data_IF_511501640739
#
_entry.id   IF_511501640739
#
_cell.length_a   1.000
_cell.length_b   1.000
_cell.length_c   1.000
_cell.angle_alpha   90.00
_cell.angle_beta   90.00
_cell.angle_gamma   90.00
#
_symmetry.space_group_name_H-M   'P 1'
#
loop_
_entity.id
_entity.type
_entity.pdbx_description
1 polymer ?
#
# COMPACT_ATOMS: atom_id res chain seq x y z
N UNK A 1 9.70 -14.36 -14.33
CA UNK A 1 9.03 -13.34 -14.02
C UNK A 1 9.79 -12.39 -12.75
N UNK A 2 9.32 -11.15 -12.87
CA UNK A 2 9.86 -10.50 -11.91
C UNK A 2 9.53 -10.55 -10.66
N UNK A 3 10.23 -10.68 -9.78
CA UNK A 3 10.09 -11.22 -8.29
C UNK A 3 10.83 -10.04 -7.41
N UNK A 4 10.31 -10.51 -5.40
CA UNK A 4 11.31 -9.23 -4.85
C UNK A 4 11.73 -10.86 -3.91
N UNK A 5 12.86 -10.17 -3.28
CA UNK A 5 13.61 -10.94 -2.23
C UNK A 5 14.13 -9.92 -1.03
N UNK A 6 13.99 -10.59 0.48
CA UNK A 6 15.04 -10.07 1.12
C UNK A 6 16.34 -9.60 1.39
N UNK A 7 16.71 -9.00 1.87
CA UNK A 7 18.35 -8.70 1.98
C UNK A 7 19.08 -9.88 3.27
N UNK A 8 19.93 -10.64 2.43
CA UNK A 8 20.02 -11.42 2.97
C UNK A 8 20.89 -10.90 4.17
N UNK A 9 21.57 -9.59 4.32
CA UNK A 9 22.64 -9.41 5.50
C UNK A 9 21.56 -8.66 6.51
N UNK A 10 20.39 -8.59 6.61
CA UNK A 10 19.71 -8.07 7.58
C UNK A 10 18.82 -9.33 8.43
N UNK A 11 19.53 -8.89 10.03
CA UNK A 11 19.57 -9.40 10.89
C UNK A 11 18.04 -9.73 11.57
N UNK A 12 17.15 -10.63 11.50
CA UNK A 12 15.95 -10.71 11.91
C UNK A 12 16.29 -10.45 13.63
N UNK A 13 15.25 -10.16 14.36
CA UNK A 13 14.93 -9.63 15.76
C UNK A 13 14.46 -10.87 16.36
N UNK A 14 14.54 -11.02 17.14
CA UNK A 14 14.12 -12.38 18.26
C UNK A 14 13.57 -11.81 19.85
N UNK A 15 13.20 -11.77 20.32
CA UNK A 15 12.75 -12.15 21.80
C UNK A 15 12.31 -12.88 22.77
N UNK A 16 12.90 -13.85 23.28
CA UNK A 16 11.84 -14.66 23.92
C UNK A 16 11.51 -16.11 22.68
N UNK A 17 12.10 -16.12 22.11
CA UNK A 17 11.78 -17.34 20.65
C UNK A 17 10.73 -16.57 20.08
N UNK A 18 9.88 -15.08 20.15
CA UNK A 18 9.14 -14.57 19.21
C UNK A 18 9.83 -13.63 18.05
N UNK A 19 10.07 -13.88 17.22
CA UNK A 19 10.55 -13.55 15.52
C UNK A 19 10.06 -12.36 15.15
N UNK A 20 10.17 -11.11 15.32
CA UNK A 20 9.73 -10.06 14.90
C UNK A 20 10.06 -10.15 12.74
N UNK A 21 9.09 -9.48 12.42
CA UNK A 21 9.15 -9.34 10.63
C UNK A 21 10.24 -7.98 10.37
N UNK A 22 11.19 -8.40 9.34
CA UNK A 22 12.55 -7.97 9.00
C UNK A 22 12.46 -6.08 8.80
N UNK A 23 11.34 -6.04 8.50
CA UNK A 23 11.06 -4.76 8.20
C UNK A 23 10.31 -3.58 9.46
N UNK A 24 9.52 -4.22 10.36
CA UNK A 24 9.00 -3.45 11.54
C UNK A 24 9.38 -4.25 12.59
N UNK A 25 10.26 -3.52 13.72
CA UNK A 25 10.63 -4.09 14.61
C UNK A 25 10.38 -3.20 16.47
N UNK A 26 10.79 -3.56 17.09
CA UNK A 26 10.86 -3.01 18.52
C UNK A 26 12.37 -1.97 18.42
N UNK A 27 12.30 -0.91 19.19
CA UNK A 27 13.02 -0.65 19.75
C UNK A 27 13.74 -0.06 21.04
N UNK A 28 12.73 -0.26 21.70
CA UNK A 28 12.95 -0.32 22.70
C UNK A 28 12.24 -1.88 23.67
N UNK A 29 13.34 -2.01 24.66
CA UNK A 29 12.73 -3.25 25.51
C UNK A 29 11.35 -3.72 25.80
N UNK A 30 10.63 -4.79 25.14
CA UNK A 30 9.21 -4.71 25.61
C UNK A 30 8.96 -6.64 25.47
N UNK A 31 8.26 -7.49 25.92
CA UNK A 31 7.90 -8.73 25.80
C UNK A 31 6.97 -9.24 25.04
N UNK A 32 6.91 -9.59 23.87
CA UNK A 32 6.01 -10.35 22.82
C UNK A 32 5.26 -11.61 23.39
N UNK A 33 3.50 -11.34 23.08
CA UNK A 33 2.82 -12.22 23.66
C UNK A 33 1.85 -12.51 22.08
N UNK A 34 2.22 -13.69 21.65
CA UNK A 34 1.63 -14.46 20.56
C UNK A 34 0.00 -14.47 21.36
N UNK A 35 -0.85 -13.98 20.71
CA UNK A 35 -2.11 -14.21 21.14
C UNK A 35 -3.57 -13.77 20.18
N UNK A 36 -4.87 -13.39 20.29
CA UNK A 36 -5.53 -12.59 19.83
C UNK A 36 -6.95 -12.22 20.59
N UNK A 37 -7.03 -10.42 20.41
CA UNK A 37 -8.18 -9.81 20.78
C UNK A 37 -9.39 -10.25 20.38
N UNK A 38 -10.56 -9.88 20.63
CA UNK A 38 -11.73 -10.40 19.82
C UNK A 38 -12.80 -9.54 20.36
N UNK A 39 -13.17 -8.70 19.49
CA UNK A 39 -14.34 -7.98 19.91
C UNK A 39 -15.71 -7.88 19.04
N UNK A 40 -16.87 -7.47 19.34
CA UNK A 40 -18.03 -7.49 18.25
C UNK A 40 -18.06 -6.07 18.06
N UNK A 41 -18.02 -5.85 16.68
CA UNK A 41 -19.02 -4.15 16.16
C UNK A 41 -20.23 -4.28 15.63
N UNK A 42 -21.39 -3.68 15.96
CA UNK A 42 -22.06 -3.77 15.48
C UNK A 42 -22.46 -2.87 14.15
N UNK A 43 -23.52 -3.26 13.19
CA UNK A 43 -23.54 -2.69 12.39
C UNK A 43 -24.08 -1.29 12.37
N UNK A 44 -23.52 -0.61 11.77
CA UNK A 44 -22.76 1.30 11.44
C UNK A 44 -24.53 1.27 10.68
N UNK A 45 -24.98 0.84 9.90
CA UNK A 45 -26.41 1.33 9.06
C UNK A 45 -27.01 2.10 9.59
N UNK A 46 -27.09 3.58 9.31
CA UNK A 46 -27.95 4.11 9.71
C UNK A 46 -27.52 5.88 9.97
N UNK A 47 -26.32 6.16 9.39
CA UNK A 47 -25.47 7.51 9.21
C UNK A 47 -26.34 8.10 8.22
N UNK A 48 -26.30 9.38 8.13
CA UNK A 48 -26.60 10.27 6.88
C UNK A 48 -26.21 10.13 5.64
N UNK A 49 -27.17 10.68 4.69
CA UNK A 49 -26.87 10.44 3.21
C UNK A 49 -25.37 10.68 3.13
N UNK A 50 -24.28 9.86 2.69
CA UNK A 50 -23.09 10.38 2.62
C UNK A 50 -22.05 9.08 2.77
N UNK A 51 -21.78 8.10 4.03
CA UNK A 51 -21.07 7.54 4.16
C UNK A 51 -21.62 6.17 3.05
N UNK A 52 -20.48 6.11 2.08
CA UNK A 52 -20.51 4.94 0.85
C UNK A 52 -20.29 3.10 1.38
N UNK A 53 -20.10 2.76 2.87
CA UNK A 53 -19.59 1.74 3.25
C UNK A 53 -20.27 1.61 4.60
N UNK A 54 -21.67 0.73 4.00
CA UNK A 54 -22.19 0.40 6.15
C UNK A 54 -21.63 -0.90 5.85
N UNK A 55 -21.24 -1.62 7.19
CA UNK A 55 -20.30 -2.79 7.79
C UNK A 55 -21.68 -3.58 8.45
N UNK A 56 -21.72 -4.60 8.51
CA UNK A 56 -22.32 -5.73 9.09
C UNK A 56 -22.07 -5.43 10.37
N UNK A 57 -23.22 -6.22 11.40
CA UNK A 57 -22.62 -6.88 12.23
C UNK A 57 -21.41 -8.15 12.30
N UNK A 58 -20.22 -7.86 12.91
CA UNK A 58 -19.27 -8.42 12.64
C UNK A 58 -18.22 -8.76 14.08
N UNK A 59 -17.59 -9.91 14.03
CA UNK A 59 -16.50 -9.79 14.51
C UNK A 59 -15.10 -9.46 14.59
N UNK A 60 -14.29 -8.32 14.75
CA UNK A 60 -12.86 -8.45 15.00
C UNK A 60 -12.32 -8.68 16.01
N UNK A 61 -10.82 -9.93 15.05
CA UNK A 61 -10.29 -10.45 15.37
C UNK A 61 -8.41 -9.54 15.64
N UNK A 62 -8.00 -9.32 16.28
CA UNK A 62 -6.56 -8.81 16.29
C UNK A 62 -5.79 -10.09 16.32
N UNK A 63 -4.31 -10.58 15.55
CA UNK A 63 -3.91 -11.71 15.60
C UNK A 63 -2.20 -11.25 15.45
N UNK A 64 -1.95 -11.47 16.50
CA UNK A 64 -0.58 -11.52 16.65
C UNK A 64 0.46 -12.75 17.33
N UNK A 65 1.10 -13.26 15.95
CA UNK A 65 2.16 -14.10 15.81
C UNK A 65 3.60 -13.91 15.60
N UNK A 66 4.25 -14.88 16.24
CA UNK A 66 5.72 -14.64 15.37
C UNK A 66 5.84 -14.75 13.84
N UNK A 67 6.97 -13.87 13.18
CA UNK A 67 7.06 -13.54 11.64
C UNK A 67 6.70 -14.76 11.02
N UNK A 68 7.79 -16.23 11.16
CA UNK A 68 7.37 -17.07 10.34
C UNK A 68 6.19 -17.68 10.41
N UNK A 69 5.37 -17.37 11.30
CA UNK A 69 3.63 -18.04 11.34
C UNK A 69 2.38 -16.93 10.56
N UNK A 70 3.22 -15.79 10.28
CA UNK A 70 2.20 -15.07 9.37
C UNK A 70 1.44 -15.10 8.14
N UNK A 71 2.59 -15.50 7.35
CA UNK A 71 2.38 -16.09 6.13
C UNK A 71 1.23 -17.57 5.97
N UNK A 72 1.61 -18.36 7.30
CA UNK A 72 0.83 -19.98 7.23
C UNK A 72 -0.77 -19.60 7.59
N UNK A 73 -0.80 -18.72 8.88
CA UNK A 73 -2.54 -17.96 9.06
C UNK A 73 -2.49 -17.25 8.14
N UNK A 74 -2.26 -16.72 7.40
CA UNK A 74 -2.89 -15.73 6.12
C UNK A 74 -2.99 -16.70 5.05
N UNK A 75 -2.42 -17.75 4.96
CA UNK A 75 -3.22 -18.62 4.00
C UNK A 75 -4.56 -19.67 4.56
N UNK A 76 -4.33 -19.61 6.07
CA UNK A 76 -6.00 -20.22 6.68
C UNK A 76 -6.86 -19.27 6.01
N UNK A 77 -6.41 -18.48 7.24
CA UNK A 77 -8.03 -17.69 6.82
C UNK A 77 -8.39 -17.46 5.47
N UNK A 78 -7.46 -16.93 4.71
CA UNK A 78 -7.82 -16.72 2.78
C UNK A 78 -8.78 -18.11 2.41
N UNK A 79 -8.82 -18.94 3.56
CA UNK A 79 -9.97 -19.65 2.93
C UNK A 79 -11.32 -19.94 3.06
N UNK A 80 -11.31 -18.76 3.92
CA UNK A 80 -12.65 -18.15 4.40
C UNK A 80 -13.53 -17.08 3.45
N UNK A 81 -12.38 -16.51 2.38
CA UNK A 81 -12.87 -15.64 1.37
C UNK A 81 -13.63 -16.23 0.25
N UNK A 82 -14.77 -16.04 -0.78
CA UNK A 82 -14.90 -16.95 -1.91
C UNK A 82 -13.86 -16.19 -2.91
N UNK A 83 -14.12 -17.14 -3.97
CA UNK A 83 -13.20 -17.30 -5.08
C UNK A 83 -13.02 -15.69 -6.17
N UNK A 84 -13.74 -14.86 -5.87
CA UNK A 84 -13.65 -13.40 -6.33
C UNK A 84 -13.73 -11.91 -4.84
N UNK A 85 -12.78 -11.33 -4.66
CA UNK A 85 -12.41 -10.11 -3.28
C UNK A 85 -12.25 -9.15 -4.07
N UNK A 86 -12.30 -8.16 -3.26
CA UNK A 86 -11.35 -7.01 -3.26
C UNK A 86 -9.95 -6.82 -2.90
N UNK A 87 -8.92 -7.17 -3.08
CA UNK A 87 -7.78 -7.21 -2.40
C UNK A 87 -7.51 -5.23 -2.38
N UNK A 88 -6.37 -5.57 -1.38
CA UNK A 88 -6.27 -4.27 -0.63
C UNK A 88 -4.62 -4.14 -0.24
N UNK A 89 -3.80 -3.11 -0.39
CA UNK A 89 -2.94 -3.16 -0.24
C UNK A 89 -2.55 -1.48 0.67
N UNK A 90 -1.97 -1.46 1.65
CA UNK A 90 -1.47 -0.14 2.01
C UNK A 90 -0.20 -0.09 2.16
N UNK A 91 0.21 1.01 1.94
CA UNK A 91 1.83 1.53 1.78
C UNK A 91 2.28 3.01 2.53
N UNK A 92 3.60 2.39 3.45
CA UNK A 92 3.73 3.90 4.31
C UNK A 92 4.46 4.74 2.57
N UNK A 93 3.76 5.51 2.95
CA UNK A 93 3.68 6.34 1.48
C UNK A 93 4.74 7.54 1.69
N UNK A 94 5.43 8.37 0.34
CA UNK A 94 6.10 9.25 0.28
C UNK A 94 5.65 10.79 0.64
N UNK A 95 3.95 10.67 0.59
CA UNK A 95 3.41 12.38 0.84
C UNK A 95 4.05 12.99 2.22
N UNK A 96 3.78 14.10 2.31
CA UNK A 96 4.23 14.87 3.57
C UNK A 96 2.97 15.20 4.24
N UNK A 97 2.24 14.71 3.93
CA UNK A 97 0.96 15.35 4.59
C UNK A 97 0.01 13.83 5.19
N UNK A 98 0.01 12.51 4.18
CA UNK A 98 -0.72 11.81 4.93
C UNK A 98 0.43 10.28 4.84
N UNK A 99 0.14 9.82 5.83
CA UNK A 99 1.30 8.35 6.32
C UNK A 99 0.95 7.25 5.63
N UNK A 100 0.06 6.74 5.29
CA UNK A 100 -0.34 5.87 4.49
C UNK A 100 -1.37 6.40 3.16
N UNK A 101 -0.97 5.58 2.15
CA UNK A 101 -1.38 5.33 0.85
C UNK A 101 -2.11 3.78 0.63
N UNK A 102 -3.60 4.35 1.03
CA UNK A 102 -4.87 3.30 1.23
C UNK A 102 -4.74 2.91 -0.61
N UNK A 103 -4.61 1.75 -0.53
CA UNK A 103 -5.00 1.19 -2.72
C UNK A 103 -6.13 -0.07 -1.86
N UNK A 104 -7.33 -0.07 -3.13
CA UNK A 104 -8.59 -0.80 -3.02
C UNK A 104 -8.55 -1.10 -4.54
N UNK A 105 -8.97 -2.66 -4.55
CA UNK A 105 -9.71 -2.60 -6.03
C UNK A 105 -11.40 -2.51 -5.86
N UNK A 106 -11.59 -1.45 -6.90
CA UNK A 106 -13.28 -1.61 -6.31
C UNK A 106 -14.13 -2.84 -7.55
N UNK A 107 -13.16 -3.38 -8.02
CA UNK A 107 -13.37 -4.28 -9.00
C UNK A 107 -13.08 -6.11 -8.19
N UNK A 108 -14.17 -7.23 -8.32
CA UNK A 108 -14.14 -8.30 -7.62
C UNK A 108 -12.21 -9.29 -8.65
N UNK A 109 -11.42 -8.78 -8.10
CA UNK A 109 -10.55 -9.95 -8.69
C UNK A 109 -10.49 -11.44 -8.53
N UNK A 110 -9.98 -12.47 -9.22
CA UNK A 110 -9.96 -13.54 -8.53
C UNK A 110 -8.78 -13.90 -7.52
N UNK A 111 -9.26 -14.73 -6.67
CA UNK A 111 -8.53 -15.27 -5.75
C UNK A 111 -7.01 -15.77 -5.30
N UNK A 112 -7.21 -16.35 -6.59
CA UNK A 112 -6.20 -17.16 -7.23
C UNK A 112 -5.25 -16.34 -7.75
N UNK A 113 -5.24 -15.12 -8.49
CA UNK A 113 -4.46 -14.24 -9.43
C UNK A 113 -4.07 -12.95 -8.18
N UNK A 114 -4.96 -13.03 -6.65
CA UNK A 114 -4.37 -12.85 -5.43
C UNK A 114 -3.31 -13.07 -4.76
N UNK A 115 -3.55 -14.88 -4.72
CA UNK A 115 -2.80 -15.06 -3.89
C UNK A 115 -1.38 -15.93 -4.45
N UNK A 116 -1.32 -15.35 -6.28
CA UNK A 116 -0.72 -16.06 -6.80
C UNK A 116 0.63 -15.02 -6.67
N UNK A 117 0.10 -13.67 -6.65
CA UNK A 117 0.97 -11.89 -6.63
C UNK A 117 1.41 -11.73 -5.12
N UNK A 118 0.69 -12.62 -4.04
CA UNK A 118 1.05 -12.73 -2.59
C UNK A 118 2.21 -13.44 -2.36
N UNK A 119 2.24 -15.00 -3.03
CA UNK A 119 3.41 -15.90 -3.52
C UNK A 119 4.44 -14.91 -4.36
N UNK A 120 4.08 -14.08 -5.34
CA UNK A 120 5.40 -13.57 -6.03
C UNK A 120 6.38 -12.78 -5.65
N UNK A 121 5.43 -11.83 -4.80
CA UNK A 121 6.09 -10.51 -3.69
C UNK A 121 5.87 -11.22 -2.01
N UNK A 122 6.24 -12.25 -1.56
CA UNK A 122 6.03 -12.89 -0.41
C UNK A 122 7.22 -12.12 0.50
N UNK A 123 8.49 -11.98 0.12
CA UNK A 123 9.41 -10.87 0.88
C UNK A 123 8.86 -9.83 1.08
N UNK A 124 7.81 -8.62 0.15
CA UNK A 124 7.30 -7.71 0.54
C UNK A 124 6.35 -7.55 1.82
N UNK A 125 5.56 -8.39 0.82
CA UNK A 125 4.41 -8.73 1.57
C UNK A 125 3.96 -8.95 3.39
N UNK A 126 5.06 -10.57 3.48
CA UNK A 126 4.91 -10.65 4.56
C UNK A 126 6.20 -9.84 5.68
N UNK A 127 7.57 -9.02 4.97
CA UNK A 127 8.85 -9.46 5.60
C UNK A 127 8.74 -7.35 5.65
N UNK A 128 8.52 -6.50 4.75
CA UNK A 128 9.04 -5.26 4.69
C UNK A 128 8.14 -4.59 5.58
N UNK A 129 8.36 -3.45 6.47
CA UNK A 129 8.05 -2.99 7.00
C UNK A 129 7.32 -1.45 6.64
N UNK A 130 7.02 -1.58 4.93
CA UNK A 130 6.91 -0.25 4.70
C UNK A 130 5.15 -0.80 4.04
N UNK A 131 4.54 -2.02 4.08
CA UNK A 131 3.04 -2.92 3.25
C UNK A 131 2.29 -2.62 4.23
N UNK A 132 0.86 -2.88 4.32
CA UNK A 132 0.47 -3.77 4.62
C UNK A 132 -0.94 -4.45 3.48
N UNK A 133 -1.15 -5.26 3.61
CA UNK A 133 -1.97 -5.91 2.23
C UNK A 133 -3.00 -6.55 2.73
N UNK A 134 -4.35 -6.95 2.13
CA UNK A 134 -5.54 -7.79 2.33
C UNK A 134 -6.59 -8.01 1.64
N UNK A 135 -7.55 -7.96 1.84
CA UNK A 135 -8.34 -8.74 0.59
C UNK A 135 -10.35 -8.98 1.48
N UNK A 136 -11.18 -7.86 1.05
CA UNK A 136 -12.33 -8.08 1.73
C UNK A 136 -13.32 -9.06 0.51
N UNK A 137 -14.57 -9.27 1.36
CA UNK A 137 -15.78 -9.59 0.83
C UNK A 137 -16.95 -9.47 1.64
N UNK A 138 -18.12 -8.84 0.45
CA UNK A 138 -19.43 -8.31 1.26
C UNK A 138 -20.46 -9.53 1.14
N UNK A 139 -20.10 -10.62 0.40
CA UNK A 139 -20.85 -11.90 1.00
C UNK A 139 -20.62 -13.46 0.77
N UNK A 140 -19.85 -13.93 1.67
CA UNK A 140 -20.10 -13.44 2.73
C UNK A 140 -19.22 -12.61 3.35
N UNK A 141 -19.78 -11.72 4.21
CA UNK A 141 -18.40 -10.49 4.96
C UNK A 141 -17.28 -11.36 5.46
N UNK A 142 -16.51 -10.65 4.92
CA UNK A 142 -15.05 -11.19 5.26
C UNK A 142 -14.12 -9.78 5.32
N UNK A 143 -12.80 -9.51 5.78
CA UNK A 143 -12.24 -9.15 5.40
C UNK A 143 -10.63 -9.22 6.23
N UNK A 144 -9.86 -9.60 5.25
CA UNK A 144 -8.27 -9.95 5.99
C UNK A 144 -7.22 -9.12 5.62
N UNK A 145 -6.73 -8.82 6.79
CA UNK A 145 -5.25 -8.12 6.80
C UNK A 145 -4.02 -7.84 7.39
N UNK A 146 -3.12 -7.75 7.10
CA UNK A 146 -2.20 -7.92 7.10
C UNK A 146 -1.63 -6.41 7.20
N UNK A 147 -1.06 -6.17 8.69
CA UNK A 147 -0.51 -4.50 8.53
C UNK A 147 0.72 -4.51 8.25
N UNK A 148 1.11 -3.16 8.33
CA UNK A 148 2.70 -3.07 8.34
C UNK A 148 3.61 -3.36 9.41
N UNK A 149 2.91 -3.70 10.54
CA UNK A 149 3.49 -4.48 11.82
C UNK A 149 3.45 -6.22 11.66
N UNK A 150 3.03 -6.53 10.59
CA UNK A 150 2.40 -7.91 10.44
C UNK A 150 1.50 -8.50 11.49
N UNK A 151 0.61 -7.96 11.86
CA UNK A 151 -0.26 -8.13 12.92
C UNK A 151 -1.66 -8.53 11.83
N UNK A 152 -2.56 -10.22 11.98
CA UNK A 152 -3.68 -9.77 11.41
C UNK A 152 -5.04 -9.94 11.72
N UNK A 153 -5.37 -8.53 11.28
CA UNK A 153 -7.18 -7.98 11.21
C UNK A 153 -7.92 -9.37 10.38
N UNK A 154 -8.68 -9.76 11.31
CA UNK A 154 -9.82 -10.35 10.36
C UNK A 154 -11.52 -9.52 10.77
N UNK A 155 -11.91 -9.53 10.08
CA UNK A 155 -13.87 -8.85 10.46
C UNK A 155 -14.00 -9.91 9.46
N UNK A 156 -15.68 -10.51 10.36
CA UNK A 156 -15.94 -11.84 9.72
C UNK A 156 -17.74 -11.39 10.42
N UNK A 157 -18.37 -12.03 9.49
CA UNK A 157 -19.82 -11.75 10.02
C UNK A 157 -19.92 -12.98 11.25
N UNK A 158 -21.16 -13.18 12.32
CA UNK A 158 -21.17 -13.92 12.85
C UNK A 158 -21.57 -15.23 12.82
N UNK A 159 -21.95 -15.68 11.39
CA UNK A 159 -22.09 -17.06 11.07
C UNK A 159 -20.09 -17.71 11.12
N UNK A 160 -19.41 -17.13 10.98
CA UNK A 160 -17.37 -17.65 10.57
C UNK A 160 -17.18 -17.43 11.43
N UNK A 161 -17.81 -17.09 12.46
CA UNK A 161 -16.76 -16.69 14.12
C UNK A 161 -15.98 -17.55 14.20
N UNK A 162 -17.17 -18.65 14.88
CA UNK A 162 -16.89 -19.80 15.08
C UNK A 162 -15.32 -20.94 14.07
N UNK A 163 -15.58 -20.57 13.28
CA UNK A 163 -14.39 -21.31 11.75
C UNK A 163 -13.11 -20.39 12.01
N UNK A 164 -13.73 -19.00 12.49
CA UNK A 164 -12.02 -18.25 12.41
C UNK A 164 -11.47 -18.62 13.99
N UNK A 165 -12.20 -18.50 14.95
CA UNK A 165 -11.93 -19.36 16.01
C UNK A 165 -11.00 -20.83 16.06
N UNK A 166 -11.53 -21.73 15.50
CA UNK A 166 -10.46 -23.05 15.39
C UNK A 166 -9.78 -22.81 14.17
N UNK A 167 -9.01 -21.83 13.24
CA UNK A 167 -8.13 -21.62 12.28
C UNK A 167 -7.46 -21.11 13.93
N UNK A 168 -7.61 -19.84 14.21
CA UNK A 168 -6.49 -19.48 15.34
C UNK A 168 -6.36 -20.77 16.65
N UNK A 169 -7.44 -21.32 16.82
CA UNK A 169 -6.71 -22.53 17.72
C UNK A 169 -5.72 -23.65 17.28
N UNK A 170 -5.94 -23.60 15.99
CA UNK A 170 -4.59 -24.54 15.32
C UNK A 170 -3.43 -23.93 15.07
N UNK A 171 -3.38 -22.60 15.23
CA UNK A 171 -2.56 -22.02 15.85
C UNK A 171 -1.82 -21.86 17.29
N UNK A 172 -2.24 -22.44 17.98
CA UNK A 172 -2.13 -22.46 19.48
C UNK A 172 -2.07 -20.92 19.83
N UNK A 173 -3.32 -20.34 19.40
CA UNK A 173 -3.47 -18.91 19.83
C UNK A 173 -4.51 -18.96 20.65
N UNK A 174 -4.58 -18.29 22.03
CA UNK A 174 -5.42 -18.16 22.62
C UNK A 174 -5.89 -16.68 22.95
N UNK A 175 -6.92 -16.50 22.85
CA UNK A 175 -7.68 -15.13 23.18
C UNK A 175 -7.32 -14.70 24.64
N UNK A 176 -6.86 -13.17 24.15
CA UNK A 176 -6.55 -12.07 25.64
C UNK A 176 -6.58 -11.25 25.17
N UNK A 177 -6.46 -10.31 26.74
CA UNK A 177 -7.26 -8.94 26.27
C UNK A 177 -5.89 -7.78 25.86
N UNK A 178 -4.27 -8.37 26.11
CA UNK A 178 -3.74 -7.39 25.58
C UNK A 178 -2.31 -8.33 24.48
N UNK A 179 -2.42 -8.98 23.77
CA UNK A 179 -1.76 -9.75 22.65
C UNK A 179 -0.52 -8.33 22.16
N UNK A 180 0.74 -8.54 21.77
CA UNK A 180 1.71 -7.59 21.79
C UNK A 180 2.99 -7.77 20.53
N UNK A 181 2.77 -7.33 19.62
CA UNK A 181 3.77 -7.12 18.48
C UNK A 181 4.35 -6.39 18.31
N UNK A 182 5.33 -5.80 17.07
CA UNK A 182 6.39 -4.71 16.84
C UNK A 182 5.33 -3.50 17.35
N UNK A 183 4.02 -3.78 17.50
CA UNK A 183 3.25 -1.90 17.61
C UNK A 183 3.52 -1.95 19.38
N UNK A 184 3.90 -2.61 19.72
CA UNK A 184 3.46 -2.37 21.36
C UNK A 184 4.07 -1.81 22.19
N UNK A 185 5.56 -1.07 21.56
CA UNK A 185 6.35 -0.63 21.76
C UNK A 185 7.03 0.44 20.72
N UNK A 186 8.03 1.39 21.27
CA UNK A 186 8.93 2.20 19.96
C UNK A 186 9.33 1.20 19.31
N UNK A 187 9.07 1.37 18.15
CA UNK A 187 9.20 0.84 17.20
C UNK A 187 9.77 1.34 15.50
N UNK A 188 10.52 0.62 14.73
CA UNK A 188 11.14 1.29 13.28
C UNK A 188 10.37 0.55 12.18
N UNK A 189 10.25 0.83 10.84
CA UNK A 189 9.64 0.63 9.99
C UNK A 189 11.08 0.70 8.77
N UNK A 190 11.24 -0.11 8.40
CA UNK A 190 12.43 0.06 7.09
C UNK A 190 11.81 -0.59 5.64
N UNK A 191 12.23 -0.41 4.73
CA UNK A 191 12.58 -1.41 3.75
C UNK A 191 13.58 -2.78 3.78
N UNK A 192 12.85 -3.80 3.04
CA UNK A 192 14.13 -4.85 3.71
C UNK A 192 14.19 -5.85 1.92
N UNK A 193 14.09 -4.86 0.98
CA UNK A 193 14.09 -5.81 -0.06
C UNK A 193 15.51 -6.09 -0.58
N UNK A 194 15.94 -6.73 -1.84
CA UNK A 194 17.34 -7.00 -1.78
C UNK A 194 17.46 -6.25 -3.57
N UNK A 195 17.71 -5.00 -3.79
CA UNK A 195 17.66 -4.41 -4.71
C UNK A 195 19.40 -4.42 -5.44
N UNK A 196 20.33 -5.13 -5.95
CA UNK A 196 21.56 -5.27 -6.07
C UNK A 196 21.23 -4.64 -7.82
N UNK A 197 22.03 -3.87 -8.31
CA UNK A 197 22.08 -3.38 -10.00
C UNK A 197 22.55 -4.35 -11.37
N UNK A 198 23.08 -5.86 -10.42
CA UNK A 198 23.15 -6.76 -11.45
C UNK A 198 21.53 -7.66 -11.50
N UNK A 199 20.97 -7.59 -10.96
CA UNK A 199 19.67 -8.10 -10.69
C UNK A 199 18.12 -7.54 -11.00
N UNK A 200 18.44 -6.98 -12.21
CA UNK A 200 17.30 -6.08 -12.30
C UNK A 200 15.73 -6.32 -12.47
N UNK A 201 15.55 -8.17 -12.15
CA UNK A 201 14.50 -8.99 -12.22
C UNK A 201 14.09 -8.91 -10.34
N UNK A 202 14.86 -8.55 -9.59
CA UNK A 202 14.52 -8.21 -8.16
C UNK A 202 13.85 -6.84 -8.18
N UNK A 203 12.97 -6.45 -8.01
CA UNK A 203 11.85 -5.26 -8.14
C UNK A 203 12.29 -4.61 -6.70
N UNK A 204 12.32 -3.40 -6.36
CA UNK A 204 12.05 -2.16 -5.27
C UNK A 204 10.82 -2.51 -5.12
N UNK A 205 10.44 -1.86 -3.78
CA UNK A 205 8.98 -1.63 -3.27
C UNK A 205 8.16 -0.90 -3.83
N UNK A 206 8.77 0.16 -4.72
CA UNK A 206 7.58 1.08 -5.83
C UNK A 206 6.92 0.10 -7.00
N UNK A 207 8.29 -1.09 -7.56
CA UNK A 207 7.96 -1.62 -8.38
C UNK A 207 7.04 -2.54 -8.34
N UNK A 208 7.41 -2.92 -7.05
CA UNK A 208 6.38 -4.29 -6.85
C UNK A 208 4.88 -4.05 -6.46
N UNK A 209 4.71 -2.26 -6.17
CA UNK A 209 3.85 -1.91 -5.90
C UNK A 209 2.80 -1.20 -7.43
N UNK A 210 3.66 -1.22 -8.18
CA UNK A 210 3.13 -0.82 -9.90
C UNK A 210 2.38 -2.45 -10.06
N UNK A 211 3.49 -3.30 -9.80
CA UNK A 211 2.91 -4.95 -10.67
C UNK A 211 2.01 -4.82 -9.39
N UNK A 212 1.08 -4.65 -8.24
CA UNK A 212 0.78 -5.27 -7.32
C UNK A 212 -0.98 -4.41 -8.25
N UNK A 213 -0.86 -2.87 -8.12
CA UNK A 213 -1.83 -2.29 -8.42
C UNK A 213 -2.25 -2.82 -10.10
N UNK A 214 -1.69 -2.52 -10.85
CA UNK A 214 -1.82 -3.83 -12.25
C UNK A 214 -2.20 -5.12 -12.12
N UNK A 215 -1.91 -5.82 -11.34
CA UNK A 215 -2.35 -6.86 -11.21
C UNK A 215 -3.79 -7.33 -10.13
N UNK A 216 -3.74 -6.41 -9.33
CA UNK A 216 -5.01 -6.17 -8.55
C UNK A 216 -5.99 -5.24 -8.98
N UNK A 217 -5.89 -4.83 -9.90
CA UNK A 217 -6.72 -3.49 -10.51
C UNK A 217 -6.88 -2.13 -9.29
N UNK A 218 -5.62 -2.09 -8.75
CA UNK A 218 -5.77 -1.24 -7.38
C UNK A 218 -5.89 0.43 -7.75
N UNK A 219 -6.63 1.44 -7.17
CA UNK A 219 -6.85 2.50 -7.43
C UNK A 219 -6.77 3.32 -5.64
N UNK A 220 -5.82 4.15 -5.92
CA UNK A 220 -5.40 5.41 -4.29
C UNK A 220 -7.19 5.33 -3.95
N UNK A 221 -7.16 4.98 -2.74
CA UNK A 221 -8.41 5.41 -2.00
C UNK A 221 -8.55 6.82 -1.35
N UNK A 222 -8.51 7.41 -1.99
CA UNK A 222 -8.78 8.96 -1.79
C UNK A 222 -9.76 9.54 -2.39
N UNK A 223 -10.32 11.13 -1.73
CA UNK A 223 -11.27 11.57 -2.21
C UNK A 223 -10.14 12.66 -3.16
N UNK A 224 -10.18 12.29 -4.82
CA UNK A 224 -8.77 13.23 -5.71
C UNK A 224 -9.19 14.83 -5.76
N UNK A 225 -10.87 15.06 -5.45
CA UNK A 225 -10.88 16.37 -5.55
C UNK A 225 -10.80 17.29 -4.08
N UNK A 226 -10.47 16.50 -2.66
CA UNK A 226 -9.96 17.20 -1.83
C UNK A 226 -8.89 17.26 -1.71
N UNK A 227 -8.09 18.35 -0.95
CA UNK A 227 -6.50 18.39 -0.75
C UNK A 227 -6.30 18.42 1.03
N UNK A 228 -6.54 17.54 1.57
CA UNK A 228 -6.70 17.56 3.23
C UNK A 228 -5.62 17.12 3.39
N UNK A 229 -4.83 16.87 4.93
CA UNK A 229 -3.99 15.80 5.64
C UNK A 229 -4.75 14.96 6.62
N UNK A 230 -4.05 14.18 6.77
CA UNK A 230 -4.48 13.08 7.88
C UNK A 230 -5.76 13.32 9.28
N UNK A 231 -5.42 14.57 9.50
CA UNK A 231 -6.36 15.56 10.58
C UNK A 231 -7.47 15.94 9.38
N UNK A 232 -7.78 15.77 8.43
CA UNK A 232 -8.32 16.37 7.25
C UNK A 232 -8.92 17.85 7.01
N UNK A 233 -7.79 18.73 7.53
CA UNK A 233 -7.63 19.67 7.36
C UNK A 233 -7.17 20.07 5.73
N UNK A 234 -7.81 20.97 5.93
CA UNK A 234 -7.45 21.82 4.19
C UNK A 234 -5.96 22.61 3.99
N UNK A 235 -5.38 21.76 2.92
CA UNK A 235 -4.19 22.26 2.70
C UNK A 235 -3.86 23.58 1.32
N UNK A 236 -4.94 23.41 0.85
CA UNK A 236 -4.75 24.70 -0.18
C UNK A 236 -4.07 24.00 -1.56
N UNK A 237 -3.29 24.68 -1.98
CA UNK A 237 -2.37 24.50 -3.13
C UNK A 237 -1.20 23.99 -2.52
N UNK A 238 -0.55 22.64 -2.56
CA UNK A 238 0.43 22.04 -2.32
C UNK A 238 1.69 21.94 -3.21
N UNK A 239 2.86 21.71 -3.08
CA UNK A 239 3.41 21.11 -4.08
C UNK A 239 3.05 19.34 -4.34
N UNK A 240 3.69 18.94 -5.29
CA UNK A 240 3.38 17.55 -5.91
C UNK A 240 4.74 16.80 -6.46
N UNK A 241 5.00 16.04 -6.16
CA UNK A 241 6.25 14.68 -7.32
C UNK A 241 4.81 13.83 -7.73
N UNK A 242 4.93 13.87 -9.13
CA UNK A 242 4.20 13.00 -9.43
C UNK A 242 4.76 12.05 -10.59
N UNK A 243 4.73 10.64 -10.71
CA UNK A 243 6.18 10.43 -11.38
C UNK A 243 4.78 9.32 -12.16
N UNK A 244 5.53 9.83 -14.18
CA UNK A 244 4.29 8.84 -14.94
C UNK A 244 4.72 7.98 -15.54
N UNK A 245 4.23 6.62 -16.07
CA UNK A 245 4.76 5.53 -16.91
C UNK A 245 4.01 5.62 -17.95
N UNK A 246 5.25 5.78 -18.94
CA UNK A 246 4.70 5.97 -20.66
C UNK A 246 5.48 4.78 -21.19
N UNK A 247 3.95 3.73 -21.77
CA UNK A 247 4.19 2.62 -22.70
C UNK A 247 4.44 2.73 -23.56
N UNK A 248 5.56 1.72 -24.27
CA UNK A 248 5.50 1.99 -25.70
C UNK A 248 5.39 0.58 -26.42
N UNK A 249 5.24 0.42 -27.42
CA UNK A 249 4.73 -1.03 -28.18
C UNK A 249 5.48 -1.90 -28.04
N UNK A 250 6.43 -1.18 -28.40
CA UNK A 250 8.31 -2.18 -28.70
C UNK A 250 9.20 -1.63 -27.87
N UNK A 251 9.30 -0.83 -26.79
CA UNK A 251 10.34 -0.63 -25.79
C UNK A 251 10.11 -0.77 -24.54
N UNK A 252 10.49 -0.80 -23.49
CA UNK A 252 10.06 -0.66 -22.13
C UNK A 252 9.89 0.75 -21.72
N UNK A 253 8.90 0.70 -20.61
CA UNK A 253 8.54 1.92 -20.04
C UNK A 253 9.38 2.52 -19.91
N UNK A 254 9.12 3.72 -20.11
CA UNK A 254 10.29 5.21 -19.38
C UNK A 254 9.08 5.62 -18.34
N UNK A 255 10.01 6.34 -17.75
CA UNK A 255 9.22 7.23 -16.13
C UNK A 255 9.58 8.90 -16.65
N UNK A 256 8.64 9.56 -16.26
CA UNK A 256 8.90 11.00 -16.61
C UNK A 256 8.44 11.57 -14.55
N UNK A 257 9.13 11.67 -14.32
CA UNK A 257 8.95 12.99 -13.27
C UNK A 257 8.44 14.18 -13.02
N UNK A 258 7.81 14.23 -12.91
CA UNK A 258 6.76 15.84 -12.63
C UNK A 258 6.81 16.41 -11.52
N UNK A 259 7.84 17.94 -11.35
CA UNK A 259 7.43 18.58 -10.22
C UNK A 259 6.36 19.98 -10.45
N UNK A 260 4.85 19.81 -9.44
CA UNK A 260 4.22 20.73 -9.92
C UNK A 260 3.84 21.36 -8.54
N UNK A 261 2.68 22.11 -8.53
CA UNK A 261 1.65 22.93 -7.79
C UNK A 261 0.41 22.61 -8.07
N UNK A 262 -0.37 22.12 -6.89
CA UNK A 262 -1.77 21.82 -7.65
C UNK A 262 -3.04 21.93 -6.40
N UNK A 263 -3.85 22.24 -6.51
CA UNK A 263 -4.84 21.97 -5.56
C UNK A 263 -6.09 21.37 -4.99
N UNK A 264 -5.31 19.56 -5.35
CA UNK A 264 -5.86 18.01 -5.63
C UNK A 264 -4.86 17.20 -6.28
N UNK A 265 -5.49 15.96 -6.07
CA UNK A 265 -4.74 14.89 -6.05
C UNK A 265 -5.44 14.96 -8.16
N UNK A 266 -6.34 15.32 -8.54
CA UNK A 266 -7.08 15.23 -9.73
C UNK A 266 -6.18 16.32 -10.31
N UNK A 267 -6.28 17.39 -9.63
CA UNK A 267 -5.62 18.29 -10.34
C UNK A 267 -3.89 18.26 -10.96
N UNK A 268 -3.44 17.12 -9.85
CA UNK A 268 -1.82 17.01 -9.93
C UNK A 268 -1.76 16.25 -11.37
N UNK A 269 -2.77 15.42 -10.80
CA UNK A 269 -2.59 14.00 -12.07
C UNK A 269 -3.06 14.70 -13.46
N UNK A 270 -3.69 15.35 -13.76
CA UNK A 270 -4.15 16.23 -15.05
C UNK A 270 -2.96 16.88 -15.28
N UNK A 271 -2.11 17.89 -14.54
CA UNK A 271 -1.45 18.79 -14.75
C UNK A 271 0.15 18.39 -15.03
N UNK A 272 -0.08 16.72 -14.40
CA UNK A 272 1.24 15.98 -15.14
C UNK A 272 1.04 15.43 -16.14
N UNK A 273 -0.27 14.90 -16.06
CA UNK A 273 -0.49 14.30 -18.22
C UNK A 273 0.21 15.64 -19.03
N UNK A 274 -0.40 16.68 -18.97
CA UNK A 274 -0.09 17.94 -19.96
C UNK A 274 1.15 17.59 -19.73
N UNK A 275 2.34 17.65 -18.57
CA UNK A 275 3.38 17.85 -18.35
C UNK A 275 4.43 17.01 -19.12
N UNK A 276 4.03 15.85 -19.67
CA UNK A 276 4.29 14.59 -20.08
C UNK A 276 4.04 14.77 -21.23
N UNK A 277 2.93 14.73 -21.99
CA UNK A 277 3.16 15.43 -23.27
C UNK A 277 3.76 16.75 -23.84
N UNK A 278 3.70 17.12 -23.24
CA UNK A 278 4.93 18.49 -23.45
C UNK A 278 6.29 17.49 -23.21
N UNK A 279 6.88 17.06 -22.71
CA UNK A 279 8.08 16.32 -22.43
C UNK A 279 8.21 15.36 -23.56
N UNK A 280 7.36 14.63 -24.40
CA UNK A 280 7.21 13.63 -25.22
C UNK A 280 7.65 13.89 -26.99
N UNK A 281 7.06 15.66 -26.88
CA UNK A 281 7.20 16.60 -28.38
C UNK A 281 6.84 15.07 -29.60
N UNK A 282 7.77 14.96 -30.38
CA UNK A 282 7.07 13.94 -31.40
C UNK A 282 7.07 12.82 -31.20
N UNK A 283 7.56 12.44 -29.69
CA UNK A 283 7.06 10.64 -29.57
C UNK A 283 6.73 10.46 -28.79
N UNK A 284 5.77 11.91 -28.33
CA UNK A 284 4.48 11.38 -27.58
C UNK A 284 3.36 10.54 -28.31
N UNK A 285 3.25 10.75 -29.90
CA UNK A 285 2.48 10.36 -30.65
C UNK A 285 3.17 8.57 -31.21
N UNK A 286 3.90 8.44 -30.24
CA UNK A 286 4.39 7.15 -30.36
C UNK A 286 3.99 6.46 -29.00
N UNK A 287 3.77 6.81 -28.33
CA UNK A 287 3.42 6.25 -26.75
C UNK A 287 1.51 5.46 -27.07
N UNK A 288 1.55 3.83 -26.12
CA UNK A 288 0.09 3.09 -26.31
C UNK A 288 -0.73 3.96 -25.35
N UNK A 289 0.16 4.38 -24.15
CA UNK A 289 -0.68 4.79 -22.64
C UNK A 289 0.31 5.57 -22.02
N UNK A 290 0.00 6.55 -20.88
CA UNK A 290 0.41 6.93 -20.24
C UNK A 290 -0.19 7.02 -18.62
N UNK A 291 0.29 6.43 -17.18
CA UNK A 291 -0.46 6.38 -16.54
C UNK A 291 0.68 6.94 -15.03
N UNK A 292 -0.05 7.63 -14.48
CA UNK A 292 0.02 8.27 -12.77
C UNK A 292 0.56 7.07 -11.99
N UNK A 293 2.08 6.33 -11.45
CA UNK A 293 2.52 5.47 -10.98
C UNK A 293 2.76 6.10 -9.62
N UNK A 294 3.01 7.37 -9.18
CA UNK A 294 3.09 8.28 -7.87
C UNK A 294 2.50 9.44 -8.14
N UNK A 295 1.91 9.59 -7.16
CA UNK A 295 1.19 11.31 -6.27
C UNK A 295 1.87 11.85 -4.92
N UNK A 296 2.90 12.28 -4.97
CA UNK A 296 3.15 12.51 -3.39
C UNK A 296 3.30 13.89 -3.20
N UNK A 297 2.86 14.63 -2.19
CA UNK A 297 2.61 15.65 -1.76
C UNK A 297 4.36 16.40 -1.24
N UNK A 298 4.58 17.06 -1.47
CA UNK A 298 5.60 17.68 -1.08
C UNK A 298 6.07 18.87 -0.12
N UNK A 299 6.70 18.97 1.11
CA UNK A 299 7.23 20.22 1.65
C UNK A 299 8.64 20.91 1.31
N UNK A 300 8.44 22.02 1.05
CA UNK A 300 9.00 23.08 0.53
C UNK A 300 10.64 22.76 0.19
N UNK A 301 11.00 22.38 1.57
CA UNK A 301 12.62 21.80 1.56
C UNK A 301 12.92 20.41 0.71
N UNK A 302 12.08 20.15 0.26
CA UNK A 302 12.37 18.69 -0.82
C UNK A 302 12.65 19.15 -1.63
N UNK A 303 12.17 19.98 -2.16
CA UNK A 303 12.47 20.36 -3.74
C UNK A 303 13.54 20.39 -4.35
N UNK A 304 14.42 20.82 -3.53
CA UNK A 304 16.26 21.01 -3.84
C UNK A 304 16.67 20.13 -4.18
N UNK A 305 16.41 18.82 -3.71
CA UNK A 305 16.88 17.72 -4.46
C UNK A 305 16.22 17.22 -5.84
N UNK A 306 15.18 17.47 -5.61
CA UNK A 306 14.42 17.44 -7.01
C UNK A 306 14.46 18.40 -8.57
N UNK A 307 15.39 19.22 -8.17
CA UNK A 307 15.46 20.74 -9.26
C UNK A 307 17.19 19.77 -9.96
N UNK A 308 17.11 18.76 -10.94
CA UNK A 308 18.10 18.69 -11.94
C UNK A 308 17.70 19.69 -12.85
N UNK A 309 18.49 18.76 -14.51
CA UNK A 309 18.88 20.36 -15.40
C UNK A 309 17.51 19.52 -16.26
N UNK A 310 16.59 20.19 -15.59
CA UNK A 310 15.44 19.81 -16.43
C UNK A 310 15.11 21.31 -16.91
N UNK A 311 13.99 20.99 -18.36
CA UNK A 311 13.33 21.87 -18.92
C UNK A 311 12.28 22.42 -17.61
N UNK A 312 12.10 24.01 -17.90
CA UNK A 312 11.22 24.46 -17.06
C UNK A 312 9.95 25.05 -18.26
N UNK A 313 8.91 24.22 -18.02
CA UNK A 313 8.00 24.83 -19.29
C UNK A 313 7.27 25.58 -18.38
N UNK A 314 7.11 26.92 -18.98
CA UNK A 314 5.78 27.49 -18.67
C UNK A 314 4.32 26.62 -19.20
N UNK A 315 3.72 26.50 -18.72
CA UNK A 315 1.80 26.30 -19.44
C UNK A 315 1.52 26.80 -19.30
N UNK A 316 0.45 27.67 -20.41
CA UNK A 316 0.26 29.16 -20.03
C UNK A 316 -1.26 28.55 -19.23
N UNK A 317 -1.53 29.52 -18.09
CA UNK A 317 -2.81 29.27 -17.32
C UNK A 317 -3.51 28.54 -17.54
N UNK A 318 -4.49 27.69 -17.06
CA UNK A 318 -6.09 27.56 -17.25
C UNK A 318 -6.54 26.36 -16.08
N UNK A 319 -5.84 25.54 -15.78
CA UNK A 319 -5.95 24.76 -14.78
C UNK A 319 -5.26 25.27 -13.46
N UNK A 320 -5.79 24.31 -12.35
CA UNK A 320 -5.80 24.63 -10.86
C UNK A 320 -4.09 24.15 -10.65
N UNK A 321 -3.51 23.56 -11.64
CA UNK A 321 -2.28 23.29 -11.03
C UNK A 321 -0.96 23.77 -11.78
N UNK A 322 0.70 23.80 -11.62
CA UNK A 322 1.56 24.80 -12.41
C UNK A 322 2.49 24.26 -12.48
N UNK A 323 3.39 23.56 -13.25
CA UNK A 323 4.10 22.88 -13.27
C UNK A 323 5.54 23.36 -13.09
N UNK A 324 6.33 23.06 -12.02
CA UNK A 324 7.47 23.61 -11.82
C UNK A 324 8.76 23.04 -12.73
N UNK A 325 8.92 21.63 -13.05
CA UNK A 325 9.61 20.88 -13.27
C UNK A 325 9.56 19.62 -14.41
N UNK A 326 9.94 19.18 -15.42
CA UNK A 326 9.79 17.89 -15.78
C UNK A 326 10.83 17.18 -16.55
N UNK A 327 10.84 15.96 -15.84
CA UNK A 327 12.08 15.31 -17.08
C UNK A 327 11.77 13.53 -17.05
N UNK A 328 12.68 13.23 -18.03
CA UNK A 328 12.62 11.89 -18.00
C UNK A 328 13.91 11.23 -16.57
N UNK A 329 13.26 10.14 -16.04
CA UNK A 329 13.95 9.50 -15.19
C UNK A 329 15.11 8.44 -15.96
N UNK A 330 16.60 8.14 -15.54
CA UNK A 330 17.44 7.42 -15.75
C UNK A 330 16.75 6.32 -15.46
N UNK A 331 16.87 4.99 -16.13
CA UNK A 331 15.72 3.53 -15.67
C UNK A 331 17.35 2.90 -15.82
#
# INVERSE_FOLDING_TARGET
MPTCKADPSITRQENEGFKFPLGAYPVEPMKPKAGYSMHFEQSDGGGEEGDWEEWPDRYLFDCVVSAERVEPLFRMLTTLLPGRVYPILDILGHDAFREIDPYISYDLVGLDRMTDAVRRYRDFLFEDGLCGFGAMSEEPFVYIFVDEHKIITVRVEPSLKERVEKILASFDLEMMDEPAGADAAAHEHRSVLWMPDDRPELLGPDEVVEQLRDDWQLLLNVDPDTNVDDDGKDLGITLWRCVARCEFEKQPPKYAEIVLRASSLRAAEETAFDAVAALGGDEADSWQDVFIVASDRLKPEQIGALKGPGKRSKVPGGGSGFIIASRWMEG
#
